data_IF_194277212064
#
_entry.id   IF_194277212064
#
_cell.length_a   1.000
_cell.length_b   1.000
_cell.length_c   1.000
_cell.angle_alpha   90.00
_cell.angle_beta   90.00
_cell.angle_gamma   90.00
#
_symmetry.space_group_name_H-M   'P 1'
#
loop_
_entity.id
_entity.type
_entity.pdbx_description
1 polymer ?
#
# COMPACT_ATOMS: atom_id res chain seq x y z
N UNK A 1 12.07 4.68 16.24
CA UNK A 1 11.49 2.82 15.21
C UNK A 1 12.68 2.29 15.83
N UNK A 2 12.22 0.97 16.32
CA UNK A 2 13.64 0.24 16.15
C UNK A 2 13.34 -0.25 14.48
N UNK A 3 14.65 -0.29 14.13
CA UNK A 3 14.78 -0.33 12.70
C UNK A 3 14.77 -1.98 12.68
N UNK A 4 13.55 -2.88 11.66
CA UNK A 4 13.24 -3.84 11.58
C UNK A 4 14.07 -3.82 9.99
N UNK A 5 15.09 -5.03 9.88
CA UNK A 5 16.16 -5.52 9.21
C UNK A 5 15.17 -5.43 7.75
N UNK A 6 15.41 -4.50 6.17
CA UNK A 6 14.69 -4.41 5.11
C UNK A 6 13.96 -3.02 5.45
N UNK A 7 13.50 -2.55 6.35
CA UNK A 7 12.40 -1.30 6.44
C UNK A 7 13.25 -0.46 6.68
N UNK A 8 13.70 0.48 5.64
CA UNK A 8 14.58 1.43 5.53
C UNK A 8 14.00 2.88 6.35
N UNK A 9 12.34 3.25 6.21
CA UNK A 9 11.83 4.03 6.87
C UNK A 9 10.23 3.97 6.40
N UNK A 10 10.07 4.38 7.92
CA UNK A 10 8.05 4.66 7.73
C UNK A 10 7.90 6.03 8.08
N UNK A 11 6.42 6.42 7.77
CA UNK A 11 5.99 7.65 8.08
C UNK A 11 4.66 7.30 8.85
N UNK A 12 4.57 8.29 9.28
CA UNK A 12 3.34 8.57 10.10
C UNK A 12 2.51 9.69 9.27
N UNK A 13 2.60 10.26 8.68
CA UNK A 13 2.15 11.35 7.96
C UNK A 13 1.72 10.98 6.55
N UNK A 14 0.45 10.96 6.41
CA UNK A 14 0.17 10.47 5.05
C UNK A 14 0.99 11.57 3.54
N UNK A 15 1.14 10.76 2.49
CA UNK A 15 1.64 11.11 1.12
C UNK A 15 3.00 11.67 1.36
N UNK A 16 3.59 10.71 2.37
CA UNK A 16 5.26 10.78 2.82
C UNK A 16 6.00 9.85 2.21
N UNK A 17 5.60 8.55 2.37
CA UNK A 17 6.19 7.82 2.04
C UNK A 17 6.38 7.45 0.81
N UNK A 18 5.47 7.97 -0.26
CA UNK A 18 6.06 7.84 -2.03
C UNK A 18 6.95 9.02 -2.23
N UNK A 19 6.97 9.69 -2.16
CA UNK A 19 7.97 10.64 -2.58
C UNK A 19 9.53 10.66 -1.54
N UNK A 20 9.52 10.06 -0.88
CA UNK A 20 10.77 9.55 -0.11
C UNK A 20 11.75 7.95 -0.80
N UNK A 21 10.27 7.25 -1.35
CA UNK A 21 11.02 5.90 -1.83
C UNK A 21 10.93 6.12 -3.22
N UNK A 22 10.68 7.45 -4.10
CA UNK A 22 10.75 8.31 -5.56
C UNK A 22 12.53 8.73 -5.78
N UNK A 23 12.70 9.62 -4.38
CA UNK A 23 13.70 9.96 -4.30
C UNK A 23 15.21 8.72 -4.00
N UNK A 24 14.65 7.97 -3.22
CA UNK A 24 15.27 6.56 -3.04
C UNK A 24 15.48 6.00 -4.39
N UNK A 25 14.63 5.59 -4.98
CA UNK A 25 14.76 5.14 -6.73
C UNK A 25 15.74 5.87 -7.71
N UNK A 26 15.48 7.45 -7.50
CA UNK A 26 16.37 7.79 -8.11
C UNK A 26 17.38 7.62 -8.19
N UNK A 27 17.67 8.33 -6.86
CA UNK A 27 19.36 7.87 -6.21
C UNK A 27 19.53 6.55 -6.70
N UNK A 28 19.24 5.42 -6.44
CA UNK A 28 19.94 3.84 -6.99
C UNK A 28 19.94 3.88 -8.39
N UNK A 29 18.75 4.37 -9.25
CA UNK A 29 18.88 4.56 -10.63
C UNK A 29 19.94 4.96 -11.00
N UNK A 30 20.40 6.27 -10.78
CA UNK A 30 21.49 7.05 -11.29
C UNK A 30 23.03 6.90 -10.88
N UNK A 31 22.95 5.91 -9.47
CA UNK A 31 24.06 5.47 -9.29
C UNK A 31 24.46 3.95 -10.03
N UNK A 32 23.63 3.75 -10.63
CA UNK A 32 23.31 1.92 -11.44
C UNK A 32 23.69 0.86 -10.19
N UNK A 33 22.94 1.67 -9.18
CA UNK A 33 22.92 0.21 -7.71
C UNK A 33 21.87 -0.60 -8.14
N UNK A 34 21.68 -2.09 -8.56
CA UNK A 34 20.93 -2.92 -8.77
C UNK A 34 19.45 -2.72 -7.55
N UNK A 35 18.41 -3.73 -7.72
CA UNK A 35 17.53 -3.74 -7.04
C UNK A 35 16.37 -2.35 -6.99
N UNK A 36 15.19 -2.93 -6.44
CA UNK A 36 13.86 -2.05 -6.55
C UNK A 36 13.78 -1.59 -5.06
N UNK A 37 12.87 -0.62 -5.10
CA UNK A 37 12.52 -0.21 -4.13
C UNK A 37 11.09 -0.42 -3.97
N UNK A 38 10.44 -0.66 -2.68
CA UNK A 38 9.13 -1.05 -2.58
C UNK A 38 8.97 0.18 -1.54
N UNK A 39 7.64 0.57 -1.99
CA UNK A 39 6.65 1.47 -0.76
C UNK A 39 5.18 1.15 -1.12
N UNK A 40 5.32 0.96 0.42
CA UNK A 40 3.78 0.21 0.84
C UNK A 40 2.67 1.66 0.94
N UNK A 41 1.58 1.86 0.83
CA UNK A 41 1.00 3.05 0.76
C UNK A 41 -0.86 2.44 1.06
N UNK A 42 -1.34 3.14 2.12
CA UNK A 42 -2.53 2.94 1.73
C UNK A 42 -3.81 3.50 1.00
N UNK A 43 -5.04 2.81 0.80
CA UNK A 43 -5.67 4.09 -0.23
C UNK A 43 -6.25 5.36 0.13
N UNK A 44 -6.05 5.62 1.10
CA UNK A 44 -6.33 7.03 1.73
C UNK A 44 -5.05 8.18 1.53
N UNK A 45 -3.81 7.47 1.18
CA UNK A 45 -2.59 8.17 0.68
C UNK A 45 -2.97 8.44 -0.79
N UNK A 46 -3.69 7.57 -1.69
CA UNK A 46 -4.11 8.03 -2.85
C UNK A 46 -4.16 8.96 -3.44
N UNK A 47 -5.11 9.90 -1.94
CA UNK A 47 -6.06 10.47 -1.99
C UNK A 47 -5.25 12.39 -2.40
N UNK A 48 -4.18 12.01 -1.15
CA UNK A 48 -2.61 13.03 -1.33
C UNK A 48 -2.15 13.73 -2.12
N UNK A 49 -1.78 14.94 -2.21
CA UNK A 49 -1.19 15.72 -3.31
C UNK A 49 0.34 15.19 -3.91
N UNK A 50 0.85 15.37 -2.49
CA UNK A 50 1.98 14.63 -2.35
C UNK A 50 2.25 13.46 -3.20
N UNK A 51 0.95 12.08 -3.48
CA UNK A 51 1.38 11.00 -3.75
C UNK A 51 1.13 11.15 -5.27
N UNK A 52 0.11 12.23 -5.43
CA UNK A 52 -0.25 12.12 -7.16
C UNK A 52 1.26 12.99 -7.79
N UNK A 53 1.65 14.08 -7.03
CA UNK A 53 2.73 14.63 -7.48
C UNK A 53 4.46 13.81 -7.73
N UNK A 54 4.24 12.36 -6.77
CA UNK A 54 5.46 11.57 -6.89
C UNK A 54 5.28 10.27 -8.21
N UNK A 55 4.03 10.04 -8.36
CA UNK A 55 3.41 9.24 -9.57
C UNK A 55 3.52 10.45 -10.99
N UNK A 56 3.61 11.31 -10.80
CA UNK A 56 4.44 12.40 -11.83
C UNK A 56 5.76 12.26 -12.32
N UNK A 57 6.55 12.03 -11.31
CA UNK A 57 7.84 12.01 -11.08
C UNK A 57 8.53 10.72 -11.59
N UNK A 58 8.20 9.67 -10.82
CA UNK A 58 8.13 8.54 -11.22
C UNK A 58 7.78 7.72 -12.53
N UNK A 59 6.95 8.43 -12.98
CA UNK A 59 6.92 8.39 -15.02
C UNK A 59 7.99 9.32 -15.58
N UNK A 60 8.42 10.36 -15.06
CA UNK A 60 8.48 11.30 -15.79
C UNK A 60 10.42 10.71 -16.09
N UNK A 61 10.87 9.94 -14.79
CA UNK A 61 12.41 9.44 -14.44
C UNK A 61 12.06 8.53 -14.69
N UNK A 62 11.08 7.70 -15.56
CA UNK A 62 10.88 6.09 -15.71
C UNK A 62 11.70 4.94 -14.31
N UNK A 63 11.17 5.40 -13.45
CA UNK A 63 11.42 4.55 -12.49
C UNK A 63 10.85 2.83 -12.45
N UNK A 64 11.51 2.34 -13.10
CA UNK A 64 10.98 0.41 -13.40
C UNK A 64 11.37 -0.05 -12.17
N UNK A 65 12.47 0.62 -11.17
CA UNK A 65 13.29 -0.10 -10.11
C UNK A 65 12.17 0.80 -8.62
N UNK A 66 11.29 1.10 -9.32
CA UNK A 66 10.03 1.54 -8.00
C UNK A 66 8.95 0.95 -7.92
N UNK A 67 8.65 0.06 -7.35
CA UNK A 67 7.61 -0.94 -6.80
C UNK A 67 6.23 0.12 -5.68
N UNK A 68 5.30 0.34 -6.11
CA UNK A 68 4.13 0.75 -5.12
C UNK A 68 3.39 -0.45 -4.81
N UNK A 69 2.54 -0.88 -3.37
CA UNK A 69 1.87 -1.51 -3.10
C UNK A 69 0.59 -0.44 -2.57
N UNK A 70 -0.66 -0.66 -2.99
CA UNK A 70 -1.78 -0.42 -2.38
C UNK A 70 -2.47 -1.17 -1.74
N UNK A 71 -2.22 -0.86 -0.29
CA UNK A 71 -3.49 -1.94 0.76
C UNK A 71 -4.87 -1.08 0.34
N UNK A 72 -5.60 -1.98 -0.19
CA UNK A 72 -6.98 -1.27 -1.11
C UNK A 72 -7.86 -1.64 -0.31
N UNK A 73 -7.89 -1.45 1.24
CA UNK A 73 -8.96 -2.29 2.11
C UNK A 73 -10.30 -1.57 1.97
N UNK A 74 -10.48 -0.44 1.30
CA UNK A 74 -11.50 0.72 0.84
C UNK A 74 -12.34 0.95 2.58
N UNK A 75 -11.33 1.00 3.16
CA UNK A 75 -11.79 1.96 4.70
C UNK A 75 -10.98 2.57 5.32
N UNK A 76 -11.67 4.24 5.72
CA UNK A 76 -10.34 4.84 6.12
C UNK A 76 -10.97 5.05 7.64
N UNK A 77 -10.45 6.12 8.10
CA UNK A 77 -10.53 6.22 9.87
C UNK A 77 -11.87 6.71 9.84
N UNK A 78 -12.61 7.20 9.30
CA UNK A 78 -13.85 7.66 9.41
C UNK A 78 -14.86 7.19 8.81
N UNK A 79 -14.90 6.75 7.86
CA UNK A 79 -15.42 6.12 6.98
C UNK A 79 -15.50 4.75 5.65
N UNK A 80 -15.95 4.34 5.43
CA UNK A 80 -15.71 3.89 3.59
C UNK A 80 -15.10 4.79 2.73
N UNK A 81 -14.28 4.37 1.88
CA UNK A 81 -13.74 4.85 0.11
C UNK A 81 -14.96 5.15 -0.35
N UNK A 82 -16.02 4.41 0.14
CA UNK A 82 -17.01 5.17 -1.34
C UNK A 82 -18.02 6.34 -0.53
N UNK A 83 -18.37 6.32 0.60
CA UNK A 83 -19.07 6.87 1.23
C UNK A 83 -17.83 8.85 1.30
N UNK A 84 -16.98 8.50 1.45
CA UNK A 84 -15.62 9.62 1.61
C UNK A 84 -15.61 10.17 0.39
N UNK A 85 -14.50 10.07 -0.01
CA UNK A 85 -13.64 10.43 -1.21
C UNK A 85 -13.34 9.09 -2.50
N UNK A 86 -14.32 8.89 -3.06
CA UNK A 86 -14.24 7.99 -4.09
C UNK A 86 -12.85 7.69 -5.05
N UNK A 87 -12.37 6.99 -5.18
CA UNK A 87 -11.17 6.27 -5.75
C UNK A 87 -11.30 5.25 -7.16
N UNK A 88 -12.40 5.11 -7.60
CA UNK A 88 -13.16 3.62 -8.91
C UNK A 88 -12.24 5.11 -9.76
N UNK A 89 -12.06 4.59 -10.99
CA UNK A 89 -11.44 3.49 -10.99
C UNK A 89 -9.33 3.70 -10.72
N UNK A 90 -9.45 3.08 -9.71
CA UNK A 90 -7.84 3.01 -9.07
C UNK A 90 -6.77 2.79 -9.80
N UNK A 91 -7.17 1.62 -10.71
CA UNK A 91 -6.22 1.00 -11.86
C UNK A 91 -5.86 2.17 -12.77
N UNK A 92 -7.13 2.71 -13.74
CA UNK A 92 -7.66 3.68 -14.29
C UNK A 92 -6.34 4.91 -14.48
N UNK A 93 -6.73 5.64 -12.74
CA UNK A 93 -5.80 6.67 -12.55
C UNK A 93 -4.23 6.36 -12.46
N UNK A 94 -3.94 5.33 -11.92
CA UNK A 94 -2.55 4.71 -12.04
C UNK A 94 -1.89 4.81 -13.26
N UNK A 95 -2.76 4.23 -14.30
CA UNK A 95 -2.19 3.77 -15.90
C UNK A 95 -2.10 5.18 -16.60
N UNK A 96 -3.17 6.40 -16.42
CA UNK A 96 -3.59 7.54 -17.07
C UNK A 96 -1.63 8.71 -16.60
N UNK A 97 -0.87 8.19 -15.29
CA UNK A 97 0.28 8.43 -14.60
C UNK A 97 1.18 7.63 -15.44
N UNK A 98 0.85 7.07 -16.23
CA UNK A 98 1.89 6.15 -17.25
C UNK A 98 2.33 5.22 -16.10
N UNK A 99 1.70 4.84 -15.27
CA UNK A 99 2.46 3.40 -14.58
C UNK A 99 2.13 2.29 -14.41
N UNK A 100 2.97 1.07 -15.08
CA UNK A 100 2.38 0.02 -15.23
C UNK A 100 1.78 -0.36 -13.99
N UNK A 101 0.55 -0.97 -13.83
CA UNK A 101 -0.95 -1.15 -12.96
C UNK A 101 -1.31 -2.80 -13.19
N UNK A 102 -0.66 -3.75 -11.71
CA UNK A 102 -1.65 -4.86 -11.84
C UNK A 102 -2.47 -4.93 -10.22
N UNK A 103 -3.69 -5.65 -10.46
CA UNK A 103 -4.28 -6.11 -9.64
C UNK A 103 -4.33 -7.28 -8.35
N UNK A 104 -4.16 -7.20 -7.71
CA UNK A 104 -3.80 -8.99 -6.74
C UNK A 104 -5.13 -9.00 -5.88
N UNK A 105 -5.97 -9.92 -6.58
CA UNK A 105 -7.59 -9.64 -6.15
C UNK A 105 -7.47 -10.40 -4.94
N UNK A 106 -6.73 -11.19 -4.07
CA UNK A 106 -6.66 -11.49 -2.49
C UNK A 106 -5.72 -10.93 -2.14
N UNK A 107 -5.07 -10.10 -1.68
CA UNK A 107 -3.93 -9.90 -1.08
C UNK A 107 -3.39 -10.74 0.26
N UNK A 108 -4.51 -11.34 0.73
CA UNK A 108 -3.89 -12.10 1.86
C UNK A 108 -3.54 -13.51 1.12
N UNK A 109 -3.31 -13.66 0.43
CA UNK A 109 -2.89 -15.35 -0.58
C UNK A 109 -1.70 -14.74 -1.31
N UNK A 110 -0.57 -15.26 -0.39
CA UNK A 110 0.61 -15.36 -0.57
C UNK A 110 1.04 -16.27 -2.00
N UNK A 111 0.45 -17.00 -2.64
CA UNK A 111 0.32 -17.68 -3.87
C UNK A 111 -0.11 -16.09 -5.01
N UNK A 112 -1.06 -14.95 -4.68
CA UNK A 112 -1.19 -14.19 -5.73
C UNK A 112 -0.08 -12.92 -5.46
N UNK A 113 0.25 -12.91 -3.92
CA UNK A 113 1.22 -11.61 -3.50
C UNK A 113 2.14 -11.69 -4.02
N UNK A 114 3.28 -13.09 -4.03
CA UNK A 114 4.55 -13.41 -4.33
C UNK A 114 5.30 -13.13 -5.52
N UNK A 115 4.34 -13.42 -6.53
CA UNK A 115 4.38 -13.70 -7.92
C UNK A 115 4.58 -12.51 -8.40
N UNK A 116 3.02 -11.80 -8.26
CA UNK A 116 2.77 -10.19 -8.51
C UNK A 116 4.53 -9.38 -7.50
N UNK A 117 4.82 -9.82 -6.83
CA UNK A 117 6.12 -8.77 -6.34
C UNK A 117 7.32 -9.37 -6.86
N UNK A 118 7.40 -10.56 -7.30
CA UNK A 118 8.86 -11.05 -8.34
C UNK A 118 8.83 -10.01 -9.66
N UNK A 119 8.02 -10.22 -10.20
CA UNK A 119 7.54 -9.41 -11.39
C UNK A 119 8.20 -8.31 -12.07
N UNK A 120 9.11 -8.74 -12.82
CA UNK A 120 9.72 -7.21 -13.17
C UNK A 120 8.50 -6.17 -13.77
N UNK A 121 9.55 -4.94 -13.82
CA UNK A 121 8.71 -3.99 -14.76
C UNK A 121 8.98 -4.70 -16.23
N UNK A 122 7.74 -4.79 -16.91
CA UNK A 122 8.33 -5.06 -18.35
C UNK A 122 8.47 -3.89 -19.21
N UNK A 123 8.08 -2.88 -19.27
CA UNK A 123 7.77 -1.38 -19.66
C UNK A 123 8.82 -0.09 -19.72
N UNK A 124 9.70 -0.42 -19.32
CA UNK A 124 10.70 0.54 -18.39
C UNK A 124 9.48 1.42 -17.59
N UNK A 125 8.74 1.32 -16.84
CA UNK A 125 8.12 2.29 -15.98
C UNK A 125 7.62 1.25 -14.35
N UNK A 126 7.39 2.67 -13.85
CA UNK A 126 7.51 2.41 -12.28
C UNK A 126 6.18 1.39 -12.41
N UNK A 127 6.54 0.81 -11.38
CA UNK A 127 4.77 -0.21 -10.83
C UNK A 127 4.03 -0.05 -9.74
N UNK A 128 2.81 -0.33 -10.00
CA UNK A 128 1.87 -0.49 -8.85
C UNK A 128 1.15 -1.91 -8.59
N UNK A 129 0.97 -2.35 -7.55
CA UNK A 129 0.26 -2.98 -7.04
C UNK A 129 -0.97 -2.85 -6.54
N UNK A 130 -2.43 -3.03 -7.03
CA UNK A 130 -3.44 -2.43 -5.96
C UNK A 130 -3.62 -3.95 -5.48
N UNK A 131 -3.42 -4.34 -3.56
CA UNK A 131 -3.80 -5.32 -3.34
C UNK A 131 -4.92 -4.86 -2.37
N UNK A 132 -6.25 -5.74 -2.88
CA UNK A 132 -7.30 -6.14 -2.14
C UNK A 132 -6.88 -6.86 -0.83
N UNK A 133 -7.61 -6.27 -0.32
CA UNK A 133 -7.36 -6.79 1.50
C UNK A 133 -8.68 -6.92 2.20
N UNK A 134 -8.66 -7.08 3.17
CA UNK A 134 -9.59 -6.92 4.13
C UNK A 134 -9.22 -6.53 5.58
N UNK A 135 -9.40 -4.95 6.07
CA UNK A 135 -9.27 -4.49 7.64
C UNK A 135 -9.68 -5.65 8.84
N UNK A 136 -9.03 -5.31 9.46
CA UNK A 136 -8.88 -6.47 10.65
C UNK A 136 -8.88 -8.14 9.87
N UNK A 137 -8.65 -8.36 8.84
CA UNK A 137 -8.64 -9.35 8.92
C UNK A 137 -8.48 -10.78 9.89
N UNK A 138 -8.76 -11.65 10.01
CA UNK A 138 -9.00 -12.63 11.07
C UNK A 138 -9.53 -12.99 12.41
N UNK A 139 -9.84 -11.47 12.57
CA UNK A 139 -11.07 -11.65 13.79
C UNK A 139 -12.27 -11.02 12.86
N UNK A 140 -13.29 -11.68 12.98
CA UNK A 140 -14.60 -11.15 11.98
C UNK A 140 -14.89 -10.64 12.40
N UNK A 141 -15.50 -10.02 13.97
CA UNK A 141 -15.86 -9.23 14.93
C UNK A 141 -15.48 -7.76 14.26
N UNK A 142 -14.17 -7.84 13.61
CA UNK A 142 -13.42 -6.43 13.68
C UNK A 142 -12.93 -6.12 12.17
N UNK A 143 -13.30 -7.30 11.14
CA UNK A 143 -13.17 -7.12 9.57
C UNK A 143 -14.27 -5.97 9.42
N UNK A 144 -13.70 -5.11 8.77
CA UNK A 144 -14.27 -4.34 7.56
C UNK A 144 -14.69 -2.80 8.45
N UNK A 145 -15.13 -3.08 9.66
CA UNK A 145 -15.70 -1.76 11.03
C UNK A 145 -13.91 -0.65 10.98
N UNK A 146 -14.63 0.53 10.15
CA UNK A 146 -13.71 1.69 10.53
C UNK A 146 -13.40 2.13 12.01
N UNK A 147 -14.45 1.90 12.93
CA UNK A 147 -13.81 2.25 14.33
C UNK A 147 -12.15 1.06 14.93
N UNK A 148 -11.83 0.48 14.30
CA UNK A 148 -11.18 -0.16 14.47
C UNK A 148 -9.63 0.14 13.73
N UNK A 149 -9.49 1.09 13.22
CA UNK A 149 -8.51 2.24 12.51
C UNK A 149 -7.58 3.13 13.72
N UNK A 150 -8.02 3.39 14.66
CA UNK A 150 -7.33 4.16 15.75
C UNK A 150 -7.62 3.01 16.85
N UNK A 151 -8.57 2.35 17.45
CA UNK A 151 -9.42 1.68 18.65
C UNK A 151 -8.35 1.10 19.73
N UNK A 152 -7.77 0.81 20.58
CA UNK A 152 -7.24 0.19 21.42
C UNK A 152 -7.95 -1.12 21.87
N UNK A 153 -7.55 -2.20 21.28
CA UNK A 153 -8.55 -3.84 21.69
C UNK A 153 -8.04 -3.44 23.18
N UNK A 154 -9.14 -3.63 24.19
CA UNK A 154 -9.30 -3.75 25.30
C UNK A 154 -10.44 -4.55 26.33
N UNK A 155 -10.62 -5.19 27.10
CA UNK A 155 -11.94 -5.63 27.91
C UNK A 155 -12.32 -6.46 26.64
N UNK A 156 -14.25 -6.16 26.92
CA UNK A 156 -14.56 -7.66 25.98
C UNK A 156 -13.86 -7.64 24.51
N UNK A 157 -13.84 -6.95 23.99
CA UNK A 157 -13.12 -6.54 22.55
C UNK A 157 -11.85 -7.83 22.64
N UNK A 158 -11.40 -7.61 23.81
CA UNK A 158 -9.79 -8.46 23.92
C UNK A 158 -10.31 -10.02 23.64
N UNK A 159 -11.03 -10.26 24.39
CA UNK A 159 -11.50 -11.69 24.63
C UNK A 159 -11.99 -11.73 23.44
N UNK A 160 -12.93 -11.01 22.41
CA UNK A 160 -13.79 -11.72 21.11
C UNK A 160 -12.81 -11.94 20.30
N UNK A 161 -11.62 -11.38 19.94
CA UNK A 161 -10.12 -11.27 19.86
C UNK A 161 -9.20 -12.37 19.73
N UNK A 162 -9.10 -12.69 21.08
CA UNK A 162 -8.55 -13.93 21.64
C UNK A 162 -9.36 -15.49 21.42
N UNK A 163 -10.99 -15.00 21.24
CA UNK A 163 -10.92 -16.38 21.01
C UNK A 163 -11.27 -16.34 19.40
N UNK A 164 -11.48 -15.50 18.67
CA UNK A 164 -11.52 -15.74 17.41
C UNK A 164 -9.95 -16.53 17.12
N UNK A 165 -9.04 -16.20 17.40
CA UNK A 165 -8.11 -16.79 17.63
C UNK A 165 -7.34 -17.75 17.80
N UNK A 166 -8.15 -18.47 18.60
CA UNK A 166 -8.10 -19.55 19.62
C UNK A 166 -7.11 -19.75 20.66
N UNK A 167 -6.96 -18.57 20.51
CA UNK A 167 -5.89 -17.70 21.79
C UNK A 167 -6.93 -18.38 23.62
N UNK A 168 -6.30 -18.96 24.53
CA UNK A 168 -6.85 -18.98 25.62
C UNK A 168 -6.39 -18.04 26.62
#
# INVERSE_FOLDING_TARGET
LDPVNGIHCTTGSLGHGLPIGTGMAMARKRLGRPGSIYVMISDGECQEGTTRESLLIGAKHELDNLVVLVDYNKVQALTTLNEGLPLESLSAKFRAFNWECEEVIDGHSFDQLVPALKKPSSLSKPRVLIVHTIKGRGIKAFENDPVWHARKIKGEDLQIGRRELGLT
#
